data_IF_394191887825
#
_entry.id   IF_394191887825
#
_cell.length_a   1.000
_cell.length_b   1.000
_cell.length_c   1.000
_cell.angle_alpha   90.00
_cell.angle_beta   90.00
_cell.angle_gamma   90.00
#
_symmetry.space_group_name_H-M   'P 1'
#
loop_
_entity.id
_entity.type
_entity.pdbx_description
1 polymer ?
#
# COMPACT_ATOMS: atom_id res chain seq x y z
N UNK A 1 19.65 26.12 -0.89
CA UNK A 1 19.05 25.30 -2.26
C UNK A 1 18.73 23.72 -1.43
N UNK A 2 17.32 23.95 -1.44
CA UNK A 2 16.74 22.96 -0.62
C UNK A 2 17.12 21.73 -0.82
N UNK A 3 17.68 20.67 -0.17
CA UNK A 3 17.88 19.42 -0.39
C UNK A 3 16.66 18.89 -0.26
N UNK A 4 15.71 18.26 -1.13
CA UNK A 4 14.91 17.81 -0.69
C UNK A 4 14.82 16.40 0.26
N UNK A 5 13.45 16.57 0.39
CA UNK A 5 12.93 15.85 1.61
C UNK A 5 13.20 14.31 1.53
N UNK A 6 14.18 13.20 1.61
CA UNK A 6 14.27 11.65 1.46
C UNK A 6 13.07 11.42 0.95
N UNK A 7 12.78 11.02 -0.21
CA UNK A 7 11.98 10.18 -0.77
C UNK A 7 12.12 8.93 -0.31
N UNK A 8 11.97 8.05 0.98
CA UNK A 8 11.66 6.43 1.32
C UNK A 8 12.40 6.22 -0.05
N UNK A 9 13.30 5.61 -0.18
CA UNK A 9 13.92 5.07 -1.65
C UNK A 9 12.32 4.07 -1.90
N UNK A 10 11.35 3.76 -2.89
CA UNK A 10 10.90 2.68 -3.59
C UNK A 10 11.52 1.58 -3.59
N UNK A 11 11.71 0.46 -2.68
CA UNK A 11 12.56 -0.20 -2.73
C UNK A 11 12.88 -1.06 -4.39
N UNK A 12 13.93 -1.31 -4.62
CA UNK A 12 14.15 -1.89 -5.93
C UNK A 12 13.31 -2.96 -5.97
N UNK A 13 12.11 -2.64 -7.46
CA UNK A 13 11.40 -3.50 -7.66
C UNK A 13 9.72 -3.17 -7.45
N UNK A 14 9.50 -1.95 -6.39
CA UNK A 14 8.17 -1.51 -6.26
C UNK A 14 7.95 -0.58 -7.19
N UNK A 15 6.69 -1.36 -7.53
CA UNK A 15 5.77 -0.41 -8.63
C UNK A 15 4.89 0.53 -8.09
N UNK A 16 4.11 0.34 -6.62
CA UNK A 16 3.71 1.35 -6.25
C UNK A 16 3.51 1.20 -4.61
N UNK A 17 3.28 2.58 -3.98
CA UNK A 17 3.38 2.67 -2.63
C UNK A 17 2.43 3.81 -1.49
N UNK A 18 1.87 2.79 -1.10
CA UNK A 18 0.59 3.96 -0.48
C UNK A 18 1.12 4.67 0.70
N UNK A 19 1.37 5.97 0.41
CA UNK A 19 2.20 6.50 1.53
C UNK A 19 0.88 7.48 2.50
N UNK A 20 0.03 6.89 2.31
CA UNK A 20 -1.40 7.84 2.57
C UNK A 20 -2.06 6.33 4.09
N UNK A 21 -1.17 5.42 3.57
CA UNK A 21 -1.76 4.62 4.77
C UNK A 21 -1.56 4.46 6.12
N UNK A 22 -0.15 5.05 5.81
CA UNK A 22 0.69 5.28 7.73
C UNK A 22 0.14 6.56 8.16
N UNK A 23 -0.86 7.42 7.20
CA UNK A 23 -0.97 8.35 7.61
C UNK A 23 -2.36 8.66 8.59
N UNK A 24 -2.94 7.68 7.48
CA UNK A 24 -4.50 7.92 7.70
C UNK A 24 -4.59 6.40 9.00
N UNK A 25 -4.20 5.59 9.10
CA UNK A 25 -4.16 4.14 9.99
C UNK A 25 -3.07 3.87 10.67
N UNK A 26 -3.09 3.52 12.15
CA UNK A 26 -2.39 2.42 12.78
C UNK A 26 -2.11 1.33 11.93
N UNK A 27 -0.91 0.88 11.37
CA UNK A 27 -1.14 -0.19 10.72
C UNK A 27 -0.32 -1.59 11.59
N UNK A 28 -1.23 -2.77 11.92
CA UNK A 28 -0.94 -2.99 13.12
C UNK A 28 0.04 -4.61 12.79
N UNK A 29 -0.48 -5.34 11.51
CA UNK A 29 -0.27 -6.26 10.87
C UNK A 29 -0.52 -6.17 9.39
N UNK A 30 1.40 -6.59 9.27
CA UNK A 30 1.13 -6.78 7.79
C UNK A 30 1.50 -8.57 6.63
N UNK A 31 0.60 -8.71 5.83
CA UNK A 31 0.75 -10.16 5.21
C UNK A 31 1.45 -9.67 3.73
N UNK A 32 2.07 -10.46 2.89
CA UNK A 32 2.66 -10.26 1.62
C UNK A 32 1.38 -11.82 0.81
N UNK A 33 1.24 -10.77 -0.31
CA UNK A 33 0.35 -11.70 -1.26
C UNK A 33 0.64 -11.80 -2.46
N UNK A 34 -0.06 -12.68 -3.32
CA UNK A 34 0.16 -12.83 -4.63
C UNK A 34 -0.93 -11.91 -5.27
N UNK A 35 -0.80 -11.39 -6.41
CA UNK A 35 -2.13 -10.83 -6.96
C UNK A 35 -1.89 -11.38 -8.53
N UNK A 36 -3.44 -11.83 -8.79
CA UNK A 36 -3.69 -12.26 -9.98
C UNK A 36 -4.41 -11.82 -10.93
N UNK A 37 -3.44 -11.31 -12.01
CA UNK A 37 -3.23 -10.14 -13.10
C UNK A 37 -3.56 -10.88 -14.63
N UNK A 38 -4.38 -9.82 -15.37
CA UNK A 38 -3.70 -10.24 -16.82
C UNK A 38 -2.69 -9.33 -17.29
N UNK A 39 -2.81 -10.10 -18.60
CA UNK A 39 -1.21 -9.88 -19.17
C UNK A 39 -1.11 -8.11 -19.02
N UNK A 40 -2.05 -7.45 -20.14
CA UNK A 40 -1.99 -5.89 -20.08
C UNK A 40 -1.82 -4.86 -18.35
N UNK A 41 -2.13 -5.90 -17.48
CA UNK A 41 -2.15 -4.90 -16.19
C UNK A 41 -0.71 -5.59 -15.49
N UNK A 42 -0.22 -6.38 -15.95
CA UNK A 42 1.08 -6.76 -15.67
C UNK A 42 2.56 -5.75 -16.75
N UNK A 43 2.23 -5.29 -17.95
CA UNK A 43 2.55 -4.68 -18.79
C UNK A 43 2.56 -3.18 -18.15
N UNK A 44 1.13 -2.71 -17.66
CA UNK A 44 0.89 -1.56 -17.30
C UNK A 44 1.76 -1.29 -15.98
N UNK A 45 1.73 -2.00 -15.05
CA UNK A 45 2.47 -2.05 -13.89
C UNK A 45 4.15 -1.94 -14.00
N UNK A 46 4.77 -2.57 -15.26
CA UNK A 46 6.17 -2.46 -15.46
C UNK A 46 6.32 -1.24 -15.99
N UNK A 47 5.45 -0.18 -16.79
CA UNK A 47 5.63 1.33 -17.53
C UNK A 47 5.43 2.06 -16.98
N UNK A 48 3.90 2.36 -15.86
CA UNK A 48 3.30 3.05 -15.44
C UNK A 48 3.24 3.35 -14.01
N UNK A 49 3.01 1.75 -13.08
CA UNK A 49 2.85 1.66 -11.88
C UNK A 49 1.53 1.63 -11.36
N UNK A 50 1.10 1.61 -10.22
CA UNK A 50 -0.24 1.58 -10.16
C UNK A 50 -0.69 2.94 -8.90
N UNK A 51 -2.07 3.12 -8.69
CA UNK A 51 -2.60 3.95 -7.61
C UNK A 51 -2.93 3.18 -6.46
N UNK A 52 -2.37 2.73 -5.01
CA UNK A 52 -3.02 2.62 -4.17
C UNK A 52 -3.84 3.04 -3.26
N UNK A 53 -3.83 4.49 -3.16
CA UNK A 53 -4.31 5.53 -2.12
C UNK A 53 -5.64 5.27 -1.63
N UNK A 54 -6.55 4.57 -2.68
CA UNK A 54 -8.21 4.55 -2.08
C UNK A 54 -7.78 3.22 -2.22
N UNK A 55 -7.31 2.28 -2.51
CA UNK A 55 -7.26 0.78 -2.01
C UNK A 55 -7.88 0.31 -0.93
N UNK A 56 -8.96 -0.80 -1.08
CA UNK A 56 -9.04 -1.83 0.32
C UNK A 56 -8.74 -3.07 0.20
N UNK A 57 -9.03 -4.13 0.56
CA UNK A 57 -8.94 -5.42 0.54
C UNK A 57 -9.96 -6.04 1.04
N UNK A 58 -10.75 -6.96 0.58
CA UNK A 58 -11.67 -7.42 1.72
C UNK A 58 -11.81 -8.65 1.60
N UNK A 59 -12.54 -9.73 2.31
CA UNK A 59 -12.44 -11.37 2.70
C UNK A 59 -13.92 -11.12 2.06
N UNK A 60 -14.26 -12.02 0.83
CA UNK A 60 -15.38 -12.63 0.29
C UNK A 60 -15.46 -14.08 -0.05
N UNK A 61 -16.27 -15.22 0.62
CA UNK A 61 -16.49 -16.70 0.03
C UNK A 61 -15.17 -16.81 0.44
N UNK A 62 -14.18 -17.15 1.82
CA UNK A 62 -13.09 -17.35 2.12
C UNK A 62 -11.96 -16.76 0.87
N UNK A 63 -12.03 -15.83 0.02
CA UNK A 63 -10.87 -15.26 -0.77
C UNK A 63 -10.80 -14.23 -0.94
N UNK A 64 -10.12 -13.44 -0.55
CA UNK A 64 -8.91 -12.23 -0.25
C UNK A 64 -9.03 -11.63 -1.89
N UNK A 65 -9.52 -10.41 -1.72
CA UNK A 65 -10.08 -9.30 -2.66
C UNK A 65 -9.06 -7.95 -2.52
N UNK A 66 -9.08 -7.50 -3.66
CA UNK A 66 -8.62 -5.96 -4.00
C UNK A 66 -9.33 -5.26 -4.48
N UNK A 67 -9.48 -4.16 -4.14
CA UNK A 67 -10.73 -3.10 -4.61
C UNK A 67 -10.29 -1.69 -4.77
N UNK A 68 -10.64 -0.91 -5.83
CA UNK A 68 -10.41 0.73 -5.91
C UNK A 68 -8.89 0.52 -5.79
N UNK A 69 -7.91 -0.09 -6.45
CA UNK A 69 -6.64 -0.15 -6.93
C UNK A 69 -6.47 0.30 -8.91
N UNK A 70 -5.74 1.30 -8.86
CA UNK A 70 -6.23 1.98 -10.09
C UNK A 70 -4.86 1.84 -10.71
N UNK A 71 -4.81 0.48 -11.63
CA UNK A 71 -3.94 -0.16 -12.88
C UNK A 71 -4.06 0.76 -14.22
N UNK A 72 -3.58 1.66 -14.82
CA UNK A 72 -3.95 2.67 -15.99
C UNK A 72 -3.78 1.63 -17.08
N UNK A 73 -4.64 1.79 -18.14
CA UNK A 73 -4.65 0.97 -19.47
C UNK A 73 -3.01 0.90 -19.95
N UNK A 74 -3.23 -0.32 -20.27
CA UNK A 74 -1.73 -0.34 -21.20
C UNK A 74 -1.80 0.12 -22.71
N UNK A 75 -1.03 1.67 -22.85
CA UNK A 75 -1.07 2.11 -24.39
C UNK A 75 -1.21 1.42 -25.39
N UNK A 76 -0.03 0.29 -25.83
CA UNK A 76 -0.09 -0.68 -26.73
C UNK A 76 -1.56 -1.49 -27.12
N UNK A 77 -1.93 -1.51 -25.85
CA UNK A 77 -3.72 -2.92 -25.90
C UNK A 77 -4.73 -2.26 -26.85
N UNK A 78 -4.73 -1.08 -26.77
CA UNK A 78 -5.84 -0.94 -27.60
C UNK A 78 -7.37 -1.17 -27.44
N UNK A 79 -7.72 -2.21 -27.97
CA UNK A 79 -9.25 -2.84 -27.37
C UNK A 79 -9.58 -3.61 -26.62
N UNK A 80 -8.24 -4.24 -25.95
CA UNK A 80 -8.35 -5.17 -25.13
C UNK A 80 -7.68 -4.98 -23.89
N UNK A 81 -7.64 -4.29 -23.93
CA UNK A 81 -7.31 -3.61 -21.97
C UNK A 81 -8.11 -3.76 -20.90
N UNK A 82 -7.80 -4.15 -20.00
CA UNK A 82 -8.05 -4.39 -18.81
C UNK A 82 -8.69 -3.40 -17.94
N UNK A 83 -10.13 -3.08 -17.40
CA UNK A 83 -10.80 -2.42 -16.37
C UNK A 83 -9.79 -1.80 -15.53
N UNK A 84 -9.51 -0.36 -15.67
CA UNK A 84 -8.25 0.48 -14.66
C UNK A 84 -8.74 -0.29 -13.05
N UNK A 85 -10.01 0.03 -12.77
CA UNK A 85 -10.49 -0.54 -11.33
C UNK A 85 -11.21 -2.09 -11.01
N UNK A 86 -10.98 -2.49 -12.08
CA UNK A 86 -11.43 -4.06 -11.49
C UNK A 86 -11.15 -4.60 -10.49
N UNK A 87 -11.86 -5.49 -9.65
CA UNK A 87 -11.35 -6.00 -8.67
C UNK A 87 -10.44 -7.69 -9.27
N UNK A 88 -9.67 -7.16 -7.84
CA UNK A 88 -8.40 -8.34 -8.08
C UNK A 88 -8.14 -9.69 -6.96
N UNK A 89 -8.25 -10.93 -7.47
CA UNK A 89 -7.98 -11.96 -6.35
C UNK A 89 -6.40 -11.75 -5.91
N UNK A 90 -6.29 -11.69 -4.26
CA UNK A 90 -5.40 -11.82 -3.75
C UNK A 90 -5.14 -13.45 -3.14
N UNK A 91 -4.20 -13.88 -3.31
CA UNK A 91 -3.35 -15.00 -2.92
C UNK A 91 -2.44 -14.86 -1.84
N UNK A 92 -2.92 -15.49 -0.47
CA UNK A 92 -2.65 -15.79 0.66
C UNK A 92 -2.29 -17.18 1.12
N UNK A 93 -1.32 -17.29 1.91
CA UNK A 93 -1.42 -18.74 2.71
C UNK A 93 -2.55 -18.87 3.47
N UNK A 94 -3.39 -20.01 3.61
CA UNK A 94 -4.57 -20.09 4.22
C UNK A 94 -4.54 -19.61 5.31
N UNK A 95 -3.33 -20.18 6.27
CA UNK A 95 -3.63 -19.76 7.71
C UNK A 95 -3.29 -18.39 8.06
N UNK A 96 -2.49 -17.49 7.08
CA UNK A 96 -2.42 -16.05 7.11
C UNK A 96 -4.11 -15.79 6.76
N UNK A 97 -4.55 -15.99 5.63
CA UNK A 97 -6.13 -15.52 5.22
C UNK A 97 -6.84 -15.50 6.33
N UNK A 98 -7.13 -16.90 6.94
CA UNK A 98 -7.66 -17.04 7.88
C UNK A 98 -7.20 -16.29 9.53
N UNK A 99 -6.35 -16.04 9.48
CA UNK A 99 -6.09 -15.50 10.63
C UNK A 99 -6.54 -13.63 10.92
N UNK A 100 -5.92 -13.46 9.41
CA UNK A 100 -6.17 -11.66 8.95
C UNK A 100 -8.13 -11.60 8.37
N UNK A 101 -8.58 -12.56 8.01
CA UNK A 101 -10.24 -12.81 8.02
C UNK A 101 -10.66 -12.40 9.37
N UNK A 102 -10.38 -13.23 10.37
CA UNK A 102 -11.18 -13.19 11.71
C UNK A 102 -10.73 -12.09 12.26
N UNK A 103 -9.67 -10.80 11.75
CA UNK A 103 -9.64 -10.24 12.81
C UNK A 103 -9.73 -8.78 12.06
N UNK A 104 -10.32 -9.20 10.33
CA UNK A 104 -10.61 -8.07 9.94
C UNK A 104 -12.02 -7.43 9.94
N UNK A 105 -12.60 -8.89 10.67
CA UNK A 105 -14.28 -8.71 11.40
C UNK A 105 -14.42 -8.11 12.72
N UNK A 106 -13.32 -7.47 13.21
CA UNK A 106 -13.21 -6.77 14.01
C UNK A 106 -14.07 -5.03 14.31
N UNK A 107 -14.47 -4.60 15.13
CA UNK A 107 -14.95 -3.22 14.91
C UNK A 107 -14.08 -1.93 14.61
N UNK A 108 -13.66 -1.67 13.53
CA UNK A 108 -12.87 -0.50 12.79
C UNK A 108 -11.38 -0.73 12.56
N UNK A 109 -11.48 -2.05 12.19
CA UNK A 109 -10.14 -2.50 11.74
C UNK A 109 -11.11 -2.96 10.00
N UNK A 110 -9.25 -2.57 9.11
CA UNK A 110 -9.91 -2.87 7.81
C UNK A 110 -8.54 -3.20 7.04
N UNK A 111 -8.49 -3.81 5.86
CA UNK A 111 -7.73 -4.13 5.04
C UNK A 111 -7.22 -2.82 4.02
N UNK A 112 -5.60 -2.73 4.11
CA UNK A 112 -5.01 -1.72 3.05
C UNK A 112 -4.43 -2.12 2.65
N UNK A 113 -4.07 -2.04 1.26
CA UNK A 113 -2.86 -2.32 0.14
C UNK A 113 -1.53 -1.34 0.46
N UNK A 114 -0.37 -1.66 1.36
CA UNK A 114 0.61 -0.85 1.25
C UNK A 114 1.57 -0.47 0.29
N UNK A 115 1.84 -2.29 -0.29
CA UNK A 115 2.80 -1.48 -1.44
C UNK A 115 2.53 -2.40 -2.33
N UNK A 116 3.02 -2.58 -3.71
CA UNK A 116 3.01 -3.52 -4.50
C UNK A 116 4.25 -3.46 -5.49
N UNK A 117 4.64 -4.32 -5.62
CA UNK A 117 6.25 -4.83 -5.96
C UNK A 117 6.48 -6.23 -7.27
N UNK A 118 7.46 -6.53 -7.45
CA UNK A 118 7.63 -7.40 -8.29
C UNK A 118 8.78 -8.45 -7.48
N UNK A 119 8.09 -9.52 -7.38
CA UNK A 119 9.32 -10.44 -6.91
C UNK A 119 9.58 -11.84 -7.84
N UNK A 120 10.78 -11.47 -9.02
CA UNK A 120 11.11 -11.96 -10.04
C UNK A 120 9.93 -11.93 -10.93
N UNK A 121 9.30 -12.99 -11.26
CA UNK A 121 8.07 -12.98 -12.35
C UNK A 121 6.84 -12.42 -12.24
N UNK A 122 6.58 -12.53 -10.47
CA UNK A 122 5.57 -12.86 -9.80
C UNK A 122 4.99 -11.00 -9.65
N UNK A 123 3.68 -10.63 -9.65
CA UNK A 123 3.38 -9.14 -8.53
C UNK A 123 2.79 -9.84 -7.42
N UNK A 124 3.33 -9.21 -6.22
CA UNK A 124 2.72 -9.22 -4.95
C UNK A 124 2.58 -7.90 -4.60
N UNK A 125 2.02 -8.10 -3.81
CA UNK A 125 1.29 -7.25 -2.84
C UNK A 125 1.68 -6.99 -1.09
N UNK A 126 1.60 -6.09 -0.34
CA UNK A 126 1.39 -5.79 0.70
C UNK A 126 0.26 -5.48 1.37
N UNK A 127 -0.87 -6.09 2.13
CA UNK A 127 -1.50 -5.90 2.79
C UNK A 127 -1.32 -6.24 4.08
N UNK A 128 -1.64 -4.33 5.16
CA UNK A 128 -1.65 -4.63 6.42
C UNK A 128 -3.18 -4.71 6.69
N UNK A 129 -3.33 -5.27 7.82
CA UNK A 129 -4.46 -4.77 9.24
C UNK A 129 -4.32 -3.13 9.35
N UNK A 130 -5.06 -2.74 9.45
CA UNK A 130 -5.17 -1.26 10.27
C UNK A 130 -6.50 -0.75 11.03
N UNK A 131 -6.21 0.05 11.43
CA UNK A 131 -7.54 0.67 12.05
C UNK A 131 -7.05 2.14 11.99
N UNK A 132 -8.24 3.08 11.48
CA UNK A 132 -8.42 4.27 11.50
C UNK A 132 -7.97 5.03 12.27
N UNK A 133 -7.05 6.79 12.39
CA UNK A 133 -6.90 7.23 13.39
C UNK A 133 -7.79 8.28 13.96
N UNK A 134 -8.06 8.37 15.05
CA UNK A 134 -8.88 9.63 15.41
C UNK A 134 -7.95 10.63 14.72
N UNK A 135 -8.96 11.96 15.14
CA UNK A 135 -8.13 13.36 14.71
C UNK A 135 -7.18 13.68 16.13
N UNK A 136 -7.29 13.59 17.35
CA UNK A 136 -6.35 13.64 18.35
C UNK A 136 -5.03 12.97 17.67
N UNK A 137 -5.10 11.25 17.40
CA UNK A 137 -3.76 10.54 17.50
C UNK A 137 -3.09 11.25 16.14
N UNK A 138 -3.94 11.93 14.84
CA UNK A 138 -3.54 12.25 14.06
C UNK A 138 -2.92 13.63 14.29
N UNK A 139 -2.99 14.07 14.80
CA UNK A 139 -2.56 15.50 15.69
C UNK A 139 -1.15 15.34 16.48
N UNK A 140 -1.35 14.43 17.33
CA UNK A 140 0.21 13.98 18.26
C UNK A 140 0.99 13.23 17.11
N UNK A 141 1.01 12.19 15.91
CA UNK A 141 2.12 11.66 14.75
C UNK A 141 2.51 13.21 14.25
N UNK A 142 1.43 14.47 13.92
CA UNK A 142 1.77 15.11 13.16
C UNK A 142 2.92 16.67 14.56
N UNK A 143 3.11 16.42 15.80
CA UNK A 143 3.48 16.87 16.71
C UNK A 143 4.69 16.39 16.94
N UNK A 144 4.97 15.35 17.13
CA UNK A 144 6.18 13.91 17.17
C UNK A 144 6.71 14.26 15.95
N UNK A 145 6.24 14.06 14.70
CA UNK A 145 7.25 14.22 13.44
C UNK A 145 7.89 15.66 13.23
N UNK A 146 7.44 16.97 13.25
CA UNK A 146 7.77 18.35 13.79
C UNK A 146 8.76 18.36 15.13
N UNK A 147 8.44 17.71 16.30
CA UNK A 147 9.38 17.68 17.11
C UNK A 147 11.04 17.13 16.79
N UNK A 148 10.68 15.51 16.41
CA UNK A 148 11.68 15.17 15.79
C UNK A 148 12.68 16.05 14.89
N UNK A 149 11.19 16.66 13.94
CA UNK A 149 12.57 17.54 12.64
C UNK A 149 13.05 18.82 13.46
N UNK A 150 12.86 18.95 14.35
CA UNK A 150 13.31 19.95 15.35
C UNK A 150 14.69 20.18 15.70
N UNK A 151 14.48 18.63 16.44
CA UNK A 151 15.80 18.13 17.26
C UNK A 151 16.81 17.98 16.00
N UNK A 152 16.18 16.96 14.81
CA UNK A 152 17.78 17.03 14.35
C UNK A 152 18.07 18.06 13.75
N UNK A 153 17.40 19.11 12.98
CA UNK A 153 17.74 20.40 13.25
C UNK A 153 19.01 20.85 13.71
N UNK A 154 18.42 21.05 15.29
CA UNK A 154 19.35 21.76 16.40
C UNK A 154 20.16 20.59 16.58
N UNK A 155 20.68 19.39 16.16
CA UNK A 155 21.83 18.44 16.58
C UNK A 155 22.49 18.73 15.16
N UNK A 156 22.14 19.27 14.05
CA UNK A 156 23.06 19.71 12.86
C UNK A 156 23.84 21.01 13.30
N UNK A 157 23.20 21.44 13.91
CA UNK A 157 23.38 23.05 14.28
C UNK A 157 24.60 23.21 15.55
N UNK A 158 24.42 22.12 16.27
CA UNK A 158 25.38 21.80 17.09
C UNK A 158 26.54 21.22 16.71
N UNK A 159 26.23 20.59 15.65
CA UNK A 159 27.76 19.81 15.12
C UNK A 159 28.29 20.62 14.21
N UNK A 160 28.18 21.95 13.73
CA UNK A 160 29.13 22.92 12.73
C UNK A 160 29.54 23.56 14.34
#
# INVERSE_FOLDING_TARGET
MAKGKGKRKIGAGDVASNRYASHRYNLLERIECGIVLEGTEVKALRTSGAQLKDGYAAVRDGELWLHSVHIPPYGPASRENHEPERPRKLLAHRRELERIAARAQERGLTLVPTRMYFSGAHAKVEIALARGKDLYDKRQTLKERDSRRDIERGLREARR
#
